data_IF_058537929386
#
_entry.id   IF_058537929386
#
_cell.length_a   1.000
_cell.length_b   1.000
_cell.length_c   1.000
_cell.angle_alpha   90.00
_cell.angle_beta   90.00
_cell.angle_gamma   90.00
#
_symmetry.space_group_name_H-M   'P 1'
#
loop_
_entity.id
_entity.type
_entity.pdbx_description
1 polymer ?
#
# COMPACT_ATOMS: atom_id res chain seq x y z
N UNK A 1 26.00 4.34 4.42
CA UNK A 1 26.42 3.02 3.97
C UNK A 1 24.41 2.84 3.65
N UNK A 2 23.53 3.11 4.26
CA UNK A 2 21.89 3.07 4.31
C UNK A 2 21.19 3.80 3.18
N UNK A 3 21.84 5.35 3.04
CA UNK A 3 21.22 6.48 2.23
C UNK A 3 21.21 6.13 1.05
N UNK A 4 21.93 5.17 0.98
CA UNK A 4 22.41 5.04 -0.56
C UNK A 4 21.37 4.12 -1.73
N UNK A 5 20.39 2.87 -0.90
CA UNK A 5 19.97 2.07 -1.17
C UNK A 5 18.21 2.72 -1.79
N UNK A 6 17.66 2.09 -2.83
CA UNK A 6 16.17 2.66 -3.19
C UNK A 6 15.28 1.11 -2.64
N UNK A 7 14.09 1.27 -2.69
CA UNK A 7 13.15 0.09 -2.97
C UNK A 7 12.04 0.71 -3.99
N UNK A 8 12.00 -0.13 -4.98
CA UNK A 8 10.71 0.27 -6.31
C UNK A 8 9.69 -0.32 -6.46
N UNK A 9 8.62 -0.67 -5.77
CA UNK A 9 7.80 -2.09 -6.05
C UNK A 9 6.41 -1.43 -6.67
N UNK A 10 6.03 -2.20 -7.80
CA UNK A 10 4.72 -2.51 -8.34
C UNK A 10 4.00 -3.06 -8.21
N UNK A 11 2.80 -2.91 -7.58
CA UNK A 11 1.77 -3.91 -7.22
C UNK A 11 0.81 -3.65 -7.87
N UNK A 12 0.64 -4.77 -8.87
CA UNK A 12 -0.77 -4.92 -9.19
C UNK A 12 -2.35 -5.57 -8.51
N UNK A 13 -3.37 -4.78 -9.00
CA UNK A 13 -4.59 -5.51 -8.17
C UNK A 13 -5.64 -5.80 -9.40
N UNK A 14 -5.92 -6.98 -9.31
CA UNK A 14 -7.58 -7.11 -9.66
C UNK A 14 -8.75 -7.25 -8.83
N UNK A 15 -9.74 -6.43 -8.31
CA UNK A 15 -10.95 -6.61 -7.83
C UNK A 15 -11.69 -8.29 -8.09
N UNK A 16 -12.05 -8.31 -7.18
CA UNK A 16 -13.50 -9.66 -7.17
C UNK A 16 -14.41 -9.17 -8.79
N UNK A 17 -14.74 -9.92 -9.17
CA UNK A 17 -15.75 -9.07 -10.77
C UNK A 17 -17.39 -8.62 -10.01
N UNK A 18 -17.50 -7.66 -10.36
CA UNK A 18 -19.12 -7.09 -9.94
C UNK A 18 -19.86 -7.90 -10.44
N UNK A 19 -21.03 -7.52 -10.35
CA UNK A 19 -22.78 -7.85 -10.19
C UNK A 19 -22.48 -8.20 -11.68
N UNK A 20 -21.93 -7.36 -12.59
CA UNK A 20 -21.73 -7.28 -14.26
C UNK A 20 -20.91 -7.89 -14.69
N UNK A 21 -20.04 -8.68 -13.93
CA UNK A 21 -19.16 -10.07 -14.46
C UNK A 21 -17.80 -8.86 -14.66
N UNK A 22 -18.07 -7.66 -14.44
CA UNK A 22 -16.67 -6.65 -15.05
C UNK A 22 -15.15 -6.72 -13.30
N UNK A 23 -14.17 -6.46 -13.86
CA UNK A 23 -12.95 -6.37 -12.49
C UNK A 23 -12.33 -5.06 -13.29
N UNK A 24 -11.76 -4.40 -11.86
CA UNK A 24 -11.15 -3.84 -11.56
C UNK A 24 -9.83 -4.05 -11.43
N UNK A 25 -8.80 -3.06 -12.13
CA UNK A 25 -7.57 -3.45 -11.91
C UNK A 25 -6.77 -2.04 -11.51
N UNK A 26 -5.65 -1.90 -10.62
CA UNK A 26 -5.73 -1.19 -9.95
C UNK A 26 -3.74 -1.35 -10.31
N UNK A 27 -3.06 -0.83 -10.33
CA UNK A 27 -1.65 -0.56 -10.61
C UNK A 27 -1.35 0.44 -9.14
N UNK A 28 -0.38 -0.11 -8.59
CA UNK A 28 0.30 0.17 -7.32
C UNK A 28 1.66 0.56 -7.49
N UNK A 29 2.30 2.12 -7.23
CA UNK A 29 3.48 2.27 -8.00
C UNK A 29 4.26 2.66 -5.59
N UNK A 30 5.15 2.07 -5.17
CA UNK A 30 5.81 2.09 -4.22
C UNK A 30 7.33 2.47 -4.43
N UNK A 31 7.68 3.47 -3.64
CA UNK A 31 9.46 3.81 -3.80
C UNK A 31 9.65 4.04 -2.40
N UNK A 32 10.87 3.63 -2.29
CA UNK A 32 11.66 4.11 -0.82
C UNK A 32 12.69 5.10 -0.92
N UNK A 33 13.32 5.85 -0.39
CA UNK A 33 14.48 6.33 -0.81
C UNK A 33 15.61 5.98 0.29
N UNK A 34 16.32 4.93 0.22
CA UNK A 34 17.25 3.83 1.93
C UNK A 34 17.23 2.64 1.30
N UNK A 35 17.95 1.96 1.94
CA UNK A 35 18.14 1.21 1.94
C UNK A 35 17.03 -0.03 2.41
N UNK A 36 16.75 -0.56 1.60
CA UNK A 36 15.27 -1.72 2.19
C UNK A 36 15.38 -2.64 3.08
N UNK A 37 15.78 -3.50 3.06
CA UNK A 37 15.96 -4.27 4.18
C UNK A 37 15.92 -4.24 6.14
N UNK A 38 16.82 -2.91 6.03
CA UNK A 38 16.95 -2.50 7.49
C UNK A 38 16.34 -0.93 7.27
N UNK A 39 16.68 0.19 6.79
CA UNK A 39 16.54 1.44 6.91
C UNK A 39 14.92 1.73 7.29
N UNK A 40 14.34 1.38 5.47
CA UNK A 40 12.96 2.20 5.14
C UNK A 40 12.15 0.92 6.11
N UNK A 41 12.58 -0.76 6.14
CA UNK A 41 11.67 -1.53 7.17
C UNK A 41 11.27 -0.99 8.38
N UNK A 42 12.67 -0.41 8.77
CA UNK A 42 12.85 0.08 10.23
C UNK A 42 11.57 1.16 10.27
N UNK A 43 11.52 2.42 9.02
CA UNK A 43 10.99 3.06 9.29
C UNK A 43 9.49 2.97 9.32
N UNK A 44 9.23 2.11 8.01
CA UNK A 44 7.48 1.14 8.26
C UNK A 44 7.17 0.75 9.24
N UNK A 45 8.00 -0.19 10.36
CA UNK A 45 8.03 -0.18 11.70
C UNK A 45 7.33 0.44 12.69
N UNK A 46 8.27 1.53 12.75
CA UNK A 46 7.60 2.67 13.44
C UNK A 46 6.69 3.66 13.31
N UNK A 47 6.66 3.90 11.64
CA UNK A 47 5.06 4.63 11.25
C UNK A 47 4.12 3.91 11.58
N UNK A 48 4.17 2.26 11.82
CA UNK A 48 2.83 1.45 12.52
C UNK A 48 2.62 1.77 13.88
N UNK A 49 3.77 1.45 14.40
CA UNK A 49 3.88 2.05 16.23
C UNK A 49 3.24 3.43 16.38
N UNK A 50 3.88 4.58 15.86
CA UNK A 50 3.00 5.86 15.77
C UNK A 50 2.05 5.89 15.48
N UNK A 51 1.28 5.05 14.60
CA UNK A 51 -0.34 5.25 14.14
C UNK A 51 -0.96 4.58 15.47
N UNK A 52 -0.36 3.93 15.95
CA UNK A 52 -0.85 3.41 17.28
C UNK A 52 -1.04 4.59 18.51
N UNK A 53 0.04 5.39 18.27
CA UNK A 53 0.08 6.43 19.83
C UNK A 53 -0.72 7.63 19.21
N UNK A 54 -0.55 7.93 18.07
CA UNK A 54 -0.59 9.06 17.71
C UNK A 54 -2.25 9.22 17.20
N UNK A 55 -2.87 8.41 16.51
CA UNK A 55 -3.77 8.06 15.44
C UNK A 55 -4.81 7.23 16.10
N UNK A 56 -4.84 7.06 17.13
CA UNK A 56 -5.48 5.81 17.87
C UNK A 56 -7.02 6.48 17.09
N UNK A 57 -7.41 7.30 17.27
CA UNK A 57 -9.29 7.42 16.93
C UNK A 57 -9.24 7.62 15.25
N UNK A 58 -8.17 7.76 14.90
CA UNK A 58 -8.56 7.51 13.21
C UNK A 58 -8.52 5.77 12.78
N UNK A 59 -8.17 5.58 13.21
CA UNK A 59 -7.62 4.06 13.19
C UNK A 59 -9.01 3.26 12.86
N UNK A 60 -8.94 2.24 11.63
CA UNK A 60 -10.28 1.42 11.16
C UNK A 60 -11.24 0.88 12.07
N UNK A 61 -12.70 1.08 12.06
CA UNK A 61 -13.25 0.02 13.31
C UNK A 61 -12.55 -1.56 13.46
N UNK A 62 -12.20 -2.17 12.35
CA UNK A 62 -11.72 -3.37 12.35
C UNK A 62 -10.31 -3.41 13.20
N UNK A 63 -9.59 -2.50 13.64
CA UNK A 63 -8.48 -2.39 14.30
C UNK A 63 -9.05 -2.18 16.04
N UNK A 64 -9.50 -1.96 16.15
CA UNK A 64 -10.50 -1.84 17.70
C UNK A 64 -10.87 -3.09 17.83
N UNK A 65 -11.30 -4.31 17.03
CA UNK A 65 -11.73 -5.60 17.31
C UNK A 65 -10.48 -6.22 17.76
N UNK A 66 -9.31 -5.86 17.29
CA UNK A 66 -7.84 -6.35 17.82
C UNK A 66 -7.63 -7.42 16.84
N UNK A 67 -6.50 -8.49 17.18
CA UNK A 67 -6.34 -9.76 16.43
C UNK A 67 -4.93 -9.78 15.46
N UNK A 68 -4.12 -10.69 15.05
CA UNK A 68 -3.12 -10.41 13.82
C UNK A 68 -3.57 -10.16 12.60
N UNK A 69 -3.35 -8.92 12.34
CA UNK A 69 -4.13 -7.81 11.20
C UNK A 69 -2.43 -7.38 10.13
N UNK A 70 -2.67 -7.66 8.99
CA UNK A 70 -1.72 -7.06 8.40
C UNK A 70 -1.86 -5.71 8.52
N UNK A 71 -0.66 -4.53 8.20
CA UNK A 71 -0.12 -2.97 8.59
C UNK A 71 -1.65 -3.18 7.58
N UNK A 72 -2.30 -3.34 5.84
CA UNK A 72 -2.84 -2.25 5.61
C UNK A 72 -4.37 -2.57 6.49
N UNK A 73 -4.52 -3.91 6.82
CA UNK A 73 -5.84 -4.02 7.39
C UNK A 73 -6.48 -3.02 8.45
N UNK A 74 -4.58 -3.16 9.83
CA UNK A 74 -4.57 -2.46 11.18
C UNK A 74 -4.61 -1.08 10.44
N UNK A 75 -4.10 -0.54 9.48
CA UNK A 75 -3.92 1.11 9.66
C UNK A 75 -4.34 2.33 8.65
N UNK A 76 -4.66 1.44 7.99
CA UNK A 76 -5.21 2.15 6.40
C UNK A 76 -4.89 3.40 6.20
N UNK A 77 -5.51 4.15 5.90
CA UNK A 77 -5.06 5.14 4.75
C UNK A 77 -4.22 6.25 6.53
N UNK A 78 -4.46 6.16 7.54
CA UNK A 78 -3.32 6.52 8.52
C UNK A 78 -1.73 5.87 7.83
N UNK A 79 -1.80 5.11 7.93
CA UNK A 79 -0.53 4.69 7.64
C UNK A 79 0.21 5.27 6.26
N UNK A 80 -0.51 5.18 5.02
CA UNK A 80 -0.16 5.69 3.93
C UNK A 80 -0.14 7.09 3.90
N UNK A 81 -0.68 8.06 4.93
CA UNK A 81 -0.64 9.83 4.70
C UNK A 81 1.00 9.80 5.80
N UNK A 82 1.18 8.94 6.94
CA UNK A 82 2.02 8.92 7.68
C UNK A 82 3.33 8.26 6.75
N UNK A 83 3.37 7.58 5.99
CA UNK A 83 4.69 7.09 5.15
C UNK A 83 4.71 8.31 4.28
N UNK A 84 4.02 8.84 3.55
CA UNK A 84 4.35 9.75 2.72
C UNK A 84 4.56 10.98 3.55
N UNK A 85 4.44 11.49 4.62
CA UNK A 85 4.37 12.29 5.01
C UNK A 85 6.27 12.82 5.89
N UNK A 86 6.84 11.01 6.11
CA UNK A 86 8.31 10.83 6.40
C UNK A 86 8.83 11.39 5.24
N UNK A 87 8.71 11.75 4.30
CA UNK A 87 9.87 12.33 3.04
C UNK A 87 10.00 11.51 2.55
N UNK A 88 10.63 9.77 2.97
CA UNK A 88 11.45 9.22 2.39
C UNK A 88 10.82 7.69 1.35
N UNK A 89 9.25 7.90 1.49
CA UNK A 89 8.15 6.94 1.15
C UNK A 89 7.22 7.77 -0.11
N UNK A 90 6.64 7.26 -1.59
CA UNK A 90 6.19 7.71 -2.01
C UNK A 90 5.24 6.73 -2.73
N UNK A 91 3.88 6.75 -2.00
CA UNK A 91 2.94 6.02 -2.77
C UNK A 91 2.22 6.60 -3.85
N UNK A 92 1.77 5.93 -5.05
CA UNK A 92 0.80 6.94 -6.15
C UNK A 92 0.07 5.02 -6.94
N UNK A 93 -1.43 5.42 -7.14
CA UNK A 93 -2.35 3.83 -7.82
C UNK A 93 -3.12 5.27 -8.87
N UNK A 94 -3.42 3.87 -9.62
CA UNK A 94 -4.21 4.39 -10.83
C UNK A 94 -5.19 3.26 -11.08
N UNK A 95 -6.15 3.22 -11.85
CA UNK A 95 -6.76 2.27 -12.32
C UNK A 95 -6.35 2.29 -14.11
N UNK A 96 -6.31 0.60 -13.87
CA UNK A 96 -5.53 0.58 -15.31
C UNK A 96 -6.86 -0.12 -15.88
N UNK A 97 -6.89 0.61 -17.35
CA UNK A 97 -8.05 -0.24 -18.11
C UNK A 97 -7.85 -1.71 -19.16
N UNK A 98 -8.00 -2.37 -18.43
CA UNK A 98 -7.55 -3.36 -19.67
C UNK A 98 -8.65 -3.80 -20.88
N UNK A 99 -8.25 -3.37 -22.05
CA UNK A 99 -8.72 -3.93 -23.10
C UNK A 99 -8.69 -5.26 -23.77
N UNK A 100 -9.20 -6.20 -23.70
CA UNK A 100 -9.61 -7.49 -23.55
C UNK A 100 -9.42 -7.15 -25.30
N UNK A 101 -8.05 -7.40 -25.66
CA UNK A 101 -7.96 -8.22 -26.78
C UNK A 101 -8.66 -8.99 -27.57
N UNK A 102 -10.05 -8.75 -28.08
CA UNK A 102 -10.27 -9.92 -28.64
C UNK A 102 -9.97 -11.15 -29.70
N UNK A 103 -9.60 -12.34 -29.49
CA UNK A 103 -8.69 -12.94 -30.11
C UNK A 103 -9.33 -13.54 -31.11
N UNK A 104 -9.00 -13.01 -32.35
CA UNK A 104 -9.81 -12.89 -33.37
C UNK A 104 -9.44 -14.25 -33.82
N UNK A 105 -9.96 -15.76 -33.00
CA UNK A 105 -9.62 -16.62 -33.89
C UNK A 105 -10.79 -17.06 -35.51
N UNK A 106 -9.92 -16.95 -36.25
CA UNK A 106 -10.62 -17.59 -37.54
C UNK A 106 -12.09 -18.56 -37.36
#
# INVERSE_FOLDING_TARGET
QLEKGALNITNITTSTPNAQGRTTNVRTIFRGKGEPGYLLTSIIIVECALSLVLNADALPAFSKRGGVLTPMTAFGDVLIERLKACGRISIESEVIVVENERMKSS
#
